data_IF_372817088466
#
_entry.id   IF_372817088466
#
_cell.length_a   1.000
_cell.length_b   1.000
_cell.length_c   1.000
_cell.angle_alpha   90.00
_cell.angle_beta   90.00
_cell.angle_gamma   90.00
#
_symmetry.space_group_name_H-M   'P 1'
#
loop_
_entity.id
_entity.type
_entity.pdbx_description
1 polymer ?
#
# COMPACT_ATOMS: atom_id res chain seq x y z
N UNK A 1 21.56 -23.93 46.58
CA UNK A 1 21.13 -22.78 45.32
C UNK A 1 19.85 -22.94 44.78
N UNK A 2 19.05 -22.10 45.17
CA UNK A 2 17.53 -22.62 44.14
C UNK A 2 17.40 -21.31 43.09
N UNK A 3 17.39 -21.80 41.92
CA UNK A 3 17.31 -21.36 40.95
C UNK A 3 15.83 -20.82 41.05
N UNK A 4 15.37 -19.36 41.15
CA UNK A 4 13.98 -18.67 40.97
C UNK A 4 13.14 -19.29 40.00
N UNK A 5 12.12 -19.47 39.96
CA UNK A 5 11.31 -20.10 38.99
C UNK A 5 11.01 -18.24 38.09
N UNK A 6 11.38 -17.32 37.80
CA UNK A 6 10.99 -15.87 37.81
C UNK A 6 11.48 -15.70 36.40
N UNK A 7 11.29 -16.96 35.29
CA UNK A 7 11.26 -16.66 33.49
C UNK A 7 10.23 -16.62 32.87
N UNK A 8 9.24 -17.03 34.09
CA UNK A 8 7.85 -17.27 33.60
C UNK A 8 6.92 -15.97 33.37
N UNK A 9 7.16 -14.94 34.17
CA UNK A 9 6.46 -13.81 34.08
C UNK A 9 6.73 -12.31 32.75
N UNK A 10 7.78 -13.23 31.98
CA UNK A 10 7.62 -12.02 30.81
C UNK A 10 7.22 -12.32 29.34
N UNK A 11 6.41 -13.28 29.63
CA UNK A 11 4.97 -13.39 28.44
C UNK A 11 4.34 -12.25 28.72
N UNK A 12 3.63 -11.58 28.45
CA UNK A 12 2.59 -10.39 28.76
C UNK A 12 1.40 -11.38 28.64
N UNK A 13 0.58 -11.12 29.67
CA UNK A 13 -0.57 -11.47 29.68
C UNK A 13 -1.17 -11.58 28.27
N UNK A 14 -2.05 -12.82 28.14
CA UNK A 14 -2.82 -13.18 26.67
C UNK A 14 -3.52 -12.11 26.11
N UNK A 15 -4.26 -11.43 26.67
CA UNK A 15 -4.93 -10.44 26.70
C UNK A 15 -4.54 -8.97 26.12
N UNK A 16 -2.53 -8.66 26.68
CA UNK A 16 -2.19 -7.41 26.82
C UNK A 16 -1.29 -7.93 25.03
N UNK A 17 -1.14 -9.33 25.04
CA UNK A 17 -0.67 -9.56 23.50
C UNK A 17 -1.76 -9.60 22.27
N UNK A 18 -2.97 -10.12 22.37
CA UNK A 18 -3.88 -10.07 21.98
C UNK A 18 -4.03 -8.42 21.62
N UNK A 19 -4.45 -7.50 22.12
CA UNK A 19 -4.39 -6.41 22.24
C UNK A 19 -3.47 -5.46 21.50
N UNK A 20 -2.22 -5.98 21.75
CA UNK A 20 -0.67 -5.83 21.23
C UNK A 20 -1.54 -5.90 19.51
N UNK A 21 -1.50 -6.94 19.26
CA UNK A 21 -1.98 -7.83 17.54
C UNK A 21 -2.80 -6.51 17.00
N UNK A 22 -3.71 -6.65 17.37
CA UNK A 22 -5.11 -6.01 17.31
C UNK A 22 -4.73 -4.34 16.58
N UNK A 23 -3.63 -3.22 18.10
CA UNK A 23 -3.19 -2.46 17.63
C UNK A 23 -2.36 -3.07 16.47
N UNK A 24 -1.61 -3.38 16.04
CA UNK A 24 -0.96 -3.96 14.65
C UNK A 24 -1.30 -4.04 13.45
N UNK A 25 -2.84 -4.64 13.37
CA UNK A 25 -3.38 -5.07 12.07
C UNK A 25 -4.41 -3.46 12.31
N UNK A 26 -4.56 -2.87 13.12
CA UNK A 26 -5.30 -1.60 12.77
C UNK A 26 -4.22 -0.72 12.32
N UNK A 27 -3.31 -0.66 12.64
CA UNK A 27 -1.85 -0.01 11.80
C UNK A 27 -2.18 0.09 10.49
N UNK A 28 -1.59 -1.49 10.37
CA UNK A 28 -1.17 -1.77 8.85
C UNK A 28 -2.51 -1.42 7.77
N UNK A 29 -3.75 -1.97 8.48
CA UNK A 29 -4.88 -1.25 7.77
C UNK A 29 -4.91 -0.02 7.65
N UNK A 30 -4.65 0.80 8.38
CA UNK A 30 -4.74 2.39 7.99
C UNK A 30 -3.46 2.94 7.27
N UNK A 31 -2.27 2.54 6.87
CA UNK A 31 -0.93 2.42 6.12
C UNK A 31 -1.22 2.18 4.91
N UNK A 32 -1.95 1.00 4.98
CA UNK A 32 -2.15 -0.06 3.58
C UNK A 32 -3.32 1.02 2.76
N UNK A 33 -4.13 1.72 3.64
CA UNK A 33 -5.61 2.84 2.91
C UNK A 33 -4.74 4.02 2.42
N UNK A 34 -3.73 4.08 3.37
CA UNK A 34 -3.28 5.87 2.90
C UNK A 34 -2.18 5.69 1.63
N UNK A 35 -1.61 4.42 1.57
CA UNK A 35 -0.74 4.17 0.38
C UNK A 35 -1.53 4.01 -0.61
N UNK A 36 -2.85 3.03 -0.63
CA UNK A 36 -3.58 3.12 -1.78
C UNK A 36 -4.51 4.25 -1.84
N UNK A 37 -4.54 5.38 -1.02
CA UNK A 37 -5.18 6.96 -1.24
C UNK A 37 -4.01 7.59 -2.59
N UNK A 38 -2.39 7.49 -1.66
CA UNK A 38 -1.61 7.85 -2.38
C UNK A 38 -1.09 7.52 -3.83
N UNK A 39 -0.99 6.25 -4.34
CA UNK A 39 -1.17 5.34 -5.43
C UNK A 39 -2.20 6.00 -6.00
N UNK A 40 -3.09 5.93 -5.72
CA UNK A 40 -4.19 6.70 -6.52
C UNK A 40 -4.49 8.19 -6.80
N UNK A 41 -3.54 9.07 -6.46
CA UNK A 41 -3.12 10.16 -6.48
C UNK A 41 -2.63 10.34 -7.08
N UNK A 42 -1.44 9.64 -7.38
CA UNK A 42 -0.32 9.46 -8.11
C UNK A 42 -0.95 9.20 -9.51
N UNK A 43 -1.46 8.09 -10.17
CA UNK A 43 -1.98 7.79 -11.36
C UNK A 43 -2.91 8.59 -11.90
N UNK A 44 -3.65 9.24 -11.32
CA UNK A 44 -4.97 10.44 -11.44
C UNK A 44 -4.22 11.87 -12.07
N UNK A 45 -3.01 12.08 -11.44
CA UNK A 45 -2.20 13.17 -11.44
C UNK A 45 -1.17 13.16 -12.39
N UNK A 46 -0.38 12.01 -12.64
CA UNK A 46 0.66 11.90 -13.66
C UNK A 46 0.30 12.64 -14.87
N UNK A 47 1.98 12.96 -15.28
CA UNK A 47 1.66 13.88 -16.44
C UNK A 47 2.52 13.36 -17.00
N UNK A 48 2.51 13.00 -18.36
CA UNK A 48 4.20 12.93 -19.57
C UNK A 48 5.02 13.93 -19.57
N UNK A 49 5.91 14.07 -18.60
CA UNK A 49 7.06 15.12 -18.45
C UNK A 49 8.18 15.44 -20.19
N UNK A 50 7.69 14.49 -21.00
CA UNK A 50 8.97 14.74 -21.98
C UNK A 50 10.30 14.19 -21.66
N UNK A 51 10.35 13.73 -20.70
CA UNK A 51 12.05 13.54 -20.46
C UNK A 51 11.79 11.77 -20.25
N UNK A 52 10.58 11.10 -20.23
CA UNK A 52 10.51 9.87 -20.29
C UNK A 52 10.08 9.32 -21.84
N UNK A 53 10.06 7.98 -22.38
CA UNK A 53 9.48 7.93 -23.65
C UNK A 53 7.93 7.38 -23.01
N UNK A 54 7.32 7.19 -24.45
CA UNK A 54 5.67 6.44 -24.13
C UNK A 54 5.04 5.67 -23.53
N UNK A 55 6.19 4.25 -23.88
CA UNK A 55 6.33 3.30 -23.44
C UNK A 55 6.55 3.34 -21.49
N UNK A 56 7.54 4.02 -21.42
CA UNK A 56 8.15 4.12 -20.03
C UNK A 56 6.87 4.67 -19.25
N UNK A 57 6.21 5.34 -19.44
CA UNK A 57 5.06 6.13 -19.07
C UNK A 57 3.73 5.44 -19.01
N UNK A 58 3.98 4.50 -20.11
CA UNK A 58 2.70 3.35 -19.69
C UNK A 58 3.20 2.54 -19.04
N UNK A 59 4.27 1.78 -18.24
CA UNK A 59 4.74 1.10 -18.20
C UNK A 59 4.57 1.60 -16.33
N UNK A 60 5.06 2.33 -16.35
CA UNK A 60 5.24 3.59 -15.01
C UNK A 60 3.32 3.41 -14.23
N UNK A 61 2.41 3.76 -15.39
CA UNK A 61 1.02 4.18 -14.67
C UNK A 61 0.31 2.34 -14.69
N UNK A 62 0.81 1.56 -15.67
CA UNK A 62 0.14 -0.04 -15.49
C UNK A 62 1.33 -0.89 -14.18
N UNK A 63 2.41 0.09 -13.95
CA UNK A 63 2.88 -0.53 -12.68
C UNK A 63 2.40 0.12 -11.09
N UNK A 64 1.47 1.49 -11.06
CA UNK A 64 1.29 2.16 -10.40
C UNK A 64 -0.48 1.23 -10.05
N UNK A 65 -0.91 0.75 -10.57
CA UNK A 65 -2.54 -0.45 -11.05
C UNK A 65 -1.81 -1.35 -10.58
N UNK A 66 -1.18 -2.09 -10.58
CA UNK A 66 -1.03 -3.20 -10.32
C UNK A 66 -0.63 -3.11 -8.77
N UNK A 67 0.42 -2.02 -8.45
CA UNK A 67 0.57 -1.94 -6.98
C UNK A 67 -1.00 -1.84 -6.15
N UNK A 68 -2.10 -0.72 -7.01
CA UNK A 68 -2.94 -0.44 -6.41
C UNK A 68 -3.68 -1.82 -6.01
N UNK A 69 -3.91 -3.06 -6.94
CA UNK A 69 -4.46 -4.17 -7.06
C UNK A 69 -4.13 -5.43 -5.98
N UNK A 70 -2.42 -5.14 -5.78
CA UNK A 70 -1.91 -5.81 -4.72
C UNK A 70 -2.90 -4.94 -2.90
N UNK A 71 -3.40 -4.35 -3.24
CA UNK A 71 -4.04 -3.31 -1.54
C UNK A 71 -5.37 -3.80 -1.78
N UNK A 72 -5.60 -4.82 -2.94
CA UNK A 72 -7.24 -5.29 -3.26
C UNK A 72 -7.62 -4.00 -3.61
N UNK A 73 -7.50 -2.69 -4.55
CA UNK A 73 -7.97 -1.91 -5.07
C UNK A 73 -7.65 -2.22 -6.38
N UNK A 74 -8.71 -2.72 -7.13
CA UNK A 74 -8.96 -2.99 -8.87
C UNK A 74 -8.64 -1.63 -9.35
N UNK A 75 -8.49 -1.20 -10.52
CA UNK A 75 -8.49 -0.42 -11.39
C UNK A 75 -8.77 -0.98 -12.19
N UNK A 76 -9.87 -0.67 -12.90
CA UNK A 76 -10.53 -1.50 -14.34
C UNK A 76 -9.86 -1.01 -15.93
N UNK A 77 -9.35 -2.11 -16.84
CA UNK A 77 -9.01 -1.77 -17.91
C UNK A 77 -9.18 -0.29 -18.31
N UNK A 78 -10.35 -0.30 -18.46
CA UNK A 78 -10.85 0.86 -19.48
C UNK A 78 -11.04 2.21 -18.49
N UNK A 79 -11.18 2.09 -17.32
CA UNK A 79 -10.09 3.25 -16.43
C UNK A 79 -8.93 3.53 -16.45
N UNK A 80 -8.14 2.75 -16.50
CA UNK A 80 -6.68 2.45 -16.52
C UNK A 80 -6.16 2.99 -18.30
N UNK A 81 -7.03 2.94 -19.29
CA UNK A 81 -7.15 3.21 -20.57
C UNK A 81 -6.90 4.56 -20.51
N UNK A 82 -8.26 5.32 -19.84
CA UNK A 82 -8.60 6.54 -19.88
C UNK A 82 -7.36 7.60 -19.18
N UNK A 83 -7.11 7.19 -18.26
CA UNK A 83 -5.78 7.33 -16.98
C UNK A 83 -4.66 7.41 -17.97
N UNK A 84 -4.27 6.99 -19.02
CA UNK A 84 -3.17 6.88 -19.77
C UNK A 84 -3.30 8.03 -20.97
N UNK A 85 -4.48 8.21 -20.97
CA UNK A 85 -4.84 8.85 -22.40
C UNK A 85 -5.21 10.52 -21.84
N UNK A 86 -5.49 10.61 -20.77
CA UNK A 86 -5.48 11.74 -19.51
C UNK A 86 -4.21 12.81 -19.56
N UNK A 87 -3.24 11.64 -19.54
CA UNK A 87 -1.79 11.14 -19.24
C UNK A 87 -0.72 12.02 -20.11
N UNK A 88 -1.62 11.85 -21.39
CA UNK A 88 -0.67 12.03 -22.22
C UNK A 88 -1.33 13.77 -23.35
N UNK A 89 -2.25 14.11 -23.13
CA UNK A 89 -2.98 15.01 -23.65
C UNK A 89 -2.42 15.81 -22.32
N UNK A 90 -1.74 17.16 -22.95
CA UNK A 90 -1.50 18.25 -22.44
C UNK A 90 -2.28 18.75 -21.45
#
# INVERSE_FOLDING_TARGET
MSITNNIKSTLPERDIAKEFFKTVEERFRSADKSLAGTLMAELTTMKLDGTHGMHEHILEMSNLAAKLKALRMNVDESFLLQFILNSLSL
#
